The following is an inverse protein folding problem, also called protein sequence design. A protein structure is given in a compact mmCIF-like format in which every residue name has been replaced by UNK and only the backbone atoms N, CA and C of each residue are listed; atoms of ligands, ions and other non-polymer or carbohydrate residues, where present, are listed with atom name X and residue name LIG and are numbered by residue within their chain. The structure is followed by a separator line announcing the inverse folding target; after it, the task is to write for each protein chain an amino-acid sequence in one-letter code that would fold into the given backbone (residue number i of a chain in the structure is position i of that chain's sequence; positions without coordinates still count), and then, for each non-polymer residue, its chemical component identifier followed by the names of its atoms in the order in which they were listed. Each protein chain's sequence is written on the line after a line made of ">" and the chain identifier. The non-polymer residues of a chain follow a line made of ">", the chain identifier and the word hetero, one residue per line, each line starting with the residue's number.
data_IF_347498271613
#
_entry.id   IF_347498271613
#
_cell.length_a   1.000
_cell.length_b   1.000
_cell.length_c   1.000
_cell.angle_alpha   90.00
_cell.angle_beta   90.00
_cell.angle_gamma   90.00
#
_symmetry.space_group_name_H-M   'P 1'
#
loop_
_entity.id
_entity.type
_entity.pdbx_description
1 polymer ?
#
# COMPACT_ATOMS: atom_id res chain seq x y z
N UNK A 1 -10.96 14.63 -6.64
CA UNK A 1 -11.04 13.40 -6.33
C UNK A 1 -12.26 12.91 -5.73
N UNK A 2 -12.89 11.96 -6.64
CA UNK A 2 -14.79 12.15 -6.35
C UNK A 2 -14.76 10.36 -6.04
N UNK A 3 -15.65 10.46 -4.89
CA UNK A 3 -16.36 9.04 -5.13
C UNK A 3 -17.57 8.60 -4.47
N UNK A 4 -18.22 7.42 -4.94
CA UNK A 4 -19.60 7.73 -5.16
C UNK A 4 -19.48 5.92 -4.29
N UNK A 5 -20.89 5.77 -3.40
CA UNK A 5 -20.94 4.71 -2.41
C UNK A 5 -22.50 4.62 -2.57
N UNK A 6 -22.94 3.53 -3.19
CA UNK A 6 -24.41 3.60 -2.57
C UNK A 6 -24.60 1.99 -1.63
N UNK A 7 -25.63 2.27 -0.78
CA UNK A 7 -26.47 1.04 -0.21
C UNK A 7 -27.63 0.23 -1.00
N UNK A 8 -28.00 -0.35 -0.96
CA UNK A 8 -28.73 -1.18 -1.31
C UNK A 8 -30.18 -0.90 -0.28
N UNK A 9 -31.40 -0.85 -0.97
CA UNK A 9 -32.16 0.01 -0.30
C UNK A 9 -33.23 -1.14 0.75
N UNK A 10 -32.83 -1.22 1.63
CA UNK A 10 -33.27 -1.88 3.15
C UNK A 10 -31.71 -2.86 3.47
N UNK A 11 -30.76 -2.57 3.33
CA UNK A 11 -29.22 -3.21 3.59
C UNK A 11 -28.84 -2.60 4.69
N UNK A 12 -28.29 -3.02 5.51
CA UNK A 12 -27.14 -1.91 6.40
C UNK A 12 -25.71 -1.99 5.35
N UNK A 13 -25.84 -2.17 4.30
CA UNK A 13 -24.20 -2.30 3.67
C UNK A 13 -23.99 -1.45 2.07
N UNK A 14 -22.90 -1.01 1.75
CA UNK A 14 -22.35 -0.34 1.08
C UNK A 14 -22.42 -1.59 -0.10
N UNK A 15 -23.41 -1.16 -1.03
CA UNK A 15 -23.28 -2.51 -2.23
C UNK A 15 -22.67 -1.99 -3.51
N UNK A 16 -22.73 -0.72 -4.07
CA UNK A 16 -21.36 -0.20 -4.78
C UNK A 16 -20.67 0.97 -4.14
N UNK A 17 -19.63 0.87 -4.64
CA UNK A 17 -18.25 2.08 -4.80
C UNK A 17 -17.87 2.34 -5.82
N UNK A 18 -17.68 3.60 -6.71
CA UNK A 18 -17.53 4.30 -7.34
C UNK A 18 -15.59 4.84 -7.13
N UNK A 19 -14.91 5.02 -7.83
CA UNK A 19 -14.02 6.21 -7.14
C UNK A 19 -12.96 6.70 -8.56
N UNK A 20 -12.78 7.72 -8.52
CA UNK A 20 -11.69 8.26 -9.72
C UNK A 20 -10.29 9.03 -9.23
N UNK A 21 -9.85 8.25 -9.39
CA UNK A 21 -8.18 8.58 -9.35
C UNK A 21 -7.94 8.84 -8.04
N UNK A 22 -8.31 7.53 -6.97
CA UNK A 22 -7.87 7.66 -6.05
C UNK A 22 -6.47 8.13 -5.02
N UNK A 23 -6.15 8.74 -4.21
CA UNK A 23 -5.12 8.66 -3.47
C UNK A 23 -4.90 7.22 -1.84
N UNK A 24 -4.35 6.16 -2.56
CA UNK A 24 -4.50 5.52 -1.23
C UNK A 24 -3.42 5.06 -0.50
N UNK A 25 -2.29 5.62 -0.95
CA UNK A 25 -0.87 5.81 -0.11
C UNK A 25 -0.46 7.53 -0.22
N UNK A 26 -0.44 8.23 0.91
CA UNK A 26 0.22 8.98 1.14
C UNK A 26 2.12 9.04 1.46
N UNK A 27 2.76 8.22 1.27
CA UNK A 27 4.06 8.19 0.89
C UNK A 27 4.35 8.35 -0.51
N UNK A 28 4.56 9.18 -1.26
CA UNK A 28 5.17 9.57 -2.28
C UNK A 28 6.15 8.74 -2.81
N UNK A 29 6.37 8.06 -3.77
CA UNK A 29 7.71 7.86 -4.15
C UNK A 29 9.08 8.66 -4.19
N UNK A 30 8.87 9.82 -4.59
CA UNK A 30 9.78 10.90 -5.05
C UNK A 30 10.48 11.21 -3.52
N UNK A 31 10.12 10.87 -2.27
CA UNK A 31 10.78 10.92 -1.30
C UNK A 31 11.28 9.68 -0.26
N UNK A 32 11.31 8.48 -1.39
CA UNK A 32 12.10 6.94 -0.91
C UNK A 32 13.30 7.24 -1.79
N UNK A 33 14.04 7.08 -0.92
CA UNK A 33 15.29 6.61 -2.15
C UNK A 33 15.52 5.34 -3.10
N UNK A 34 15.87 5.16 -4.22
CA UNK A 34 15.33 4.15 -4.79
C UNK A 34 16.38 3.07 -4.62
N UNK A 35 15.94 2.12 -3.93
CA UNK A 35 16.70 0.98 -3.39
C UNK A 35 16.56 -0.18 -4.23
N UNK A 36 17.25 -1.24 -4.36
CA UNK A 36 17.13 -2.27 -5.40
C UNK A 36 15.95 -3.39 -4.61
N UNK A 37 15.10 -3.93 -4.99
CA UNK A 37 14.40 -4.59 -4.31
C UNK A 37 14.79 -5.93 -3.49
N UNK A 38 15.93 -6.28 -3.86
CA UNK A 38 17.15 -7.06 -3.44
C UNK A 38 18.00 -6.87 -1.91
N UNK A 39 18.20 -5.23 -1.89
CA UNK A 39 18.43 -4.37 -1.14
C UNK A 39 17.72 -3.97 0.18
N UNK A 40 16.54 -4.03 -0.07
CA UNK A 40 15.18 -3.29 0.84
C UNK A 40 15.30 -4.10 2.65
N UNK A 41 15.81 -2.73 3.47
CA UNK A 41 15.80 -3.33 4.65
C UNK A 41 14.48 -4.00 4.93
N UNK A 42 13.98 -4.65 5.92
CA UNK A 42 12.73 -5.33 7.09
C UNK A 42 12.18 -4.06 7.78
N UNK A 43 10.77 -4.05 8.40
CA UNK A 43 9.87 -3.23 8.59
C UNK A 43 10.33 -3.52 10.24
N UNK A 44 10.66 -2.41 11.13
CA UNK A 44 11.03 -2.31 12.39
C UNK A 44 9.92 -3.14 13.34
N UNK A 45 8.85 -2.95 12.63
CA UNK A 45 7.45 -3.13 13.50
C UNK A 45 7.29 -4.78 12.47
N UNK A 46 7.67 -5.82 12.30
CA UNK A 46 7.19 -6.72 11.55
C UNK A 46 6.01 -7.60 12.16
N UNK A 47 5.08 -7.31 11.83
CA UNK A 47 4.01 -8.62 11.84
C UNK A 47 2.97 -7.81 11.14
N UNK A 48 2.41 -8.47 10.10
CA UNK A 48 1.22 -9.60 9.97
C UNK A 48 1.19 -9.94 8.24
N UNK A 49 1.45 -10.55 7.48
CA UNK A 49 1.61 -12.32 7.17
C UNK A 49 3.01 -13.08 6.21
N UNK A 50 3.85 -12.98 6.72
CA UNK A 50 5.14 -13.86 6.34
C UNK A 50 5.39 -13.76 5.13
N UNK A 51 4.62 -12.97 3.94
CA UNK A 51 5.25 -12.69 2.60
C UNK A 51 5.38 -11.30 1.85
N UNK A 52 6.45 -11.42 0.84
CA UNK A 52 6.22 -9.71 0.41
C UNK A 52 4.88 -9.56 -0.73
N UNK A 53 4.27 -8.22 -0.55
CA UNK A 53 2.89 -8.16 -0.92
C UNK A 53 2.58 -8.42 -2.49
N UNK A 54 3.90 -8.08 -3.22
CA UNK A 54 3.55 -8.16 -4.69
C UNK A 54 3.57 -10.00 -4.78
N UNK A 55 4.02 -10.56 -4.11
CA UNK A 55 4.02 -11.78 -3.85
C UNK A 55 2.77 -13.07 -3.37
N UNK A 56 2.15 -13.96 -4.70
CA UNK A 56 1.36 -14.57 -4.39
C UNK A 56 1.48 -16.04 -3.66
N UNK A 57 1.01 -16.31 -2.18
CA UNK A 57 1.38 -17.40 -1.53
C UNK A 57 1.64 -19.01 -2.31
N UNK A 58 0.43 -19.10 -3.51
CA UNK A 58 0.83 -20.36 -4.12
C UNK A 58 1.85 -20.52 -4.59
N UNK A 59 1.99 -19.00 -5.52
CA UNK A 59 3.23 -19.54 -6.52
C UNK A 59 4.81 -19.36 -6.22
N UNK A 60 4.85 -18.93 -5.11
CA UNK A 60 6.20 -18.87 -3.76
C UNK A 60 6.43 -20.40 -3.65
N UNK A 61 5.39 -20.84 -3.00
CA UNK A 61 5.60 -22.21 -2.95
C UNK A 61 5.88 -23.47 -3.97
N UNK A 62 5.12 -23.02 -4.97
CA UNK A 62 4.95 -23.81 -6.12
C UNK A 62 6.87 -23.34 -6.99
N UNK A 63 6.90 -22.40 -6.77
CA UNK A 63 8.76 -21.83 -7.29
C UNK A 63 9.42 -22.09 -6.04
N UNK A 64 9.50 -22.70 -4.77
CA UNK A 64 10.18 -23.18 -3.81
C UNK A 64 10.23 -24.59 -4.20
N UNK A 65 9.10 -25.33 -4.70
CA UNK A 65 9.25 -26.56 -4.64
C UNK A 65 9.64 -27.11 -6.33
N UNK A 66 9.88 -25.91 -7.22
CA UNK A 66 10.19 -26.16 -8.55
C UNK A 66 11.76 -25.55 -7.85
N UNK A 67 12.17 -24.94 -7.46
CA UNK A 67 13.53 -24.83 -6.93
C UNK A 67 14.50 -25.76 -6.50
N UNK A 68 13.46 -26.70 -5.65
CA UNK A 68 13.96 -27.45 -4.63
C UNK A 68 14.56 -28.69 -5.58
N UNK A 69 12.96 -28.91 -6.54
CA UNK A 69 13.19 -29.84 -7.38
C UNK A 69 14.55 -29.95 -8.65
N UNK A 70 15.04 -28.64 -9.00
CA UNK A 70 15.54 -28.23 -9.66
C UNK A 70 17.26 -28.12 -8.88
N UNK A 71 17.46 -28.81 -7.65
CA UNK A 71 18.50 -28.64 -7.64
C UNK A 71 19.56 -29.99 -7.72
N UNK A 72 18.51 -30.98 -8.09
CA UNK A 72 19.07 -31.86 -9.19
C UNK A 72 19.74 -31.12 -10.60
N UNK A 73 21.09 -30.25 -10.92
CA UNK A 73 21.86 -30.50 -12.14
C UNK A 73 21.23 -29.62 -12.87
N UNK A 74 21.10 -27.39 -12.74
CA UNK A 74 21.42 -26.96 -13.58
C UNK A 74 21.98 -25.88 -13.15
N UNK A 75 23.31 -25.49 -13.61
CA UNK A 75 24.02 -24.03 -13.15
C UNK A 75 23.29 -22.75 -13.45
N UNK A 76 23.22 -22.34 -12.71
CA UNK A 76 22.74 -20.90 -12.13
C UNK A 76 22.80 -19.98 -13.50
N UNK A 77 21.79 -19.38 -14.00
CA UNK A 77 21.68 -18.72 -15.32
C UNK A 77 22.58 -17.03 -14.15
N UNK A 78 23.38 -16.67 -15.37
CA UNK A 78 24.52 -15.64 -15.04
C UNK A 78 23.23 -14.38 -15.41
N UNK A 79 23.10 -13.85 -13.82
CA UNK A 79 22.73 -12.46 -13.33
C UNK A 79 22.55 -11.88 -14.53
N UNK A 80 21.40 -11.36 -15.56
CA UNK A 80 21.67 -10.04 -16.39
C UNK A 80 21.76 -9.19 -15.79
N UNK A 81 23.02 -7.94 -16.21
CA UNK A 81 22.59 -6.60 -15.43
C UNK A 81 21.24 -5.82 -14.84
N UNK A 82 21.24 -6.03 -14.30
CA UNK A 82 19.69 -5.00 -13.70
C UNK A 82 19.35 -3.64 -14.32
N UNK A 83 18.38 -4.30 -15.32
CA UNK A 83 17.91 -2.66 -15.99
C UNK A 83 17.58 -1.80 -14.85
N UNK A 84 17.36 -0.91 -15.17
CA UNK A 84 16.67 0.29 -14.37
C UNK A 84 15.23 -0.10 -14.48
N UNK A 85 14.69 0.33 -13.06
CA UNK A 85 13.44 0.06 -13.65
C UNK A 85 12.58 1.30 -14.38
N UNK A 86 11.56 0.90 -14.74
CA UNK A 86 10.86 1.67 -15.69
C UNK A 86 10.49 2.88 -14.69
N UNK A 87 10.43 4.14 -14.80
CA UNK A 87 10.03 5.23 -14.51
C UNK A 87 8.68 4.99 -13.71
N UNK A 88 8.59 5.48 -12.50
CA UNK A 88 6.61 4.93 -12.10
C UNK A 88 5.41 6.00 -12.68
N UNK A 89 4.93 5.73 -12.61
CA UNK A 89 3.72 6.75 -12.93
C UNK A 89 3.82 8.24 -12.58
N UNK A 90 4.16 8.02 -11.21
CA UNK A 90 4.57 9.48 -10.56
C UNK A 90 5.33 10.20 -10.99
N UNK A 91 6.16 9.75 -11.33
CA UNK A 91 7.74 10.13 -12.18
C UNK A 91 7.34 10.52 -13.59
N UNK A 92 6.73 9.82 -14.64
CA UNK A 92 6.25 10.42 -15.56
C UNK A 92 5.34 11.11 -15.83
N UNK A 93 4.52 11.65 -15.03
CA UNK A 93 3.27 12.56 -14.94
C UNK A 93 3.54 13.37 -14.13
N UNK A 94 4.77 13.67 -13.73
CA UNK A 94 5.09 14.65 -12.51
C UNK A 94 4.41 16.17 -12.68
N UNK A 95 4.85 16.74 -14.15
CA UNK A 95 4.32 18.27 -14.52
C UNK A 95 2.83 17.99 -15.57
N UNK A 96 1.98 17.36 -14.95
CA UNK A 96 0.75 17.17 -15.61
C UNK A 96 0.09 18.53 -14.86
N UNK A 97 -0.41 19.38 -16.10
CA UNK A 97 -1.02 20.69 -15.77
C UNK A 97 -2.27 20.30 -14.70
N UNK A 98 -2.60 19.62 -14.44
CA UNK A 98 -4.13 19.29 -13.85
C UNK A 98 -4.05 19.02 -12.46
N UNK A 99 -3.10 18.28 -12.26
CA UNK A 99 -2.94 17.38 -11.21
C UNK A 99 -1.43 17.03 -11.20
N UNK A 100 -0.24 18.44 -10.56
CA UNK A 100 1.11 17.79 -11.10
C UNK A 100 1.30 17.11 -9.20
N UNK A 101 2.31 16.85 -9.63
CA UNK A 101 2.86 15.69 -7.79
C UNK A 101 3.21 16.98 -6.91
N UNK A 102 4.13 18.31 -7.51
CA UNK A 102 4.58 18.98 -6.40
C UNK A 102 3.17 19.47 -5.37
N UNK A 103 2.03 19.89 -6.10
CA UNK A 103 0.57 19.87 -5.42
C UNK A 103 0.32 19.42 -4.65
N UNK A 104 0.26 18.03 -5.18
CA UNK A 104 0.14 17.06 -4.13
C UNK A 104 0.67 16.33 -3.14
N UNK A 105 2.05 16.90 -3.00
CA UNK A 105 3.27 17.31 -1.83
C UNK A 105 2.32 17.93 -1.33
N UNK A 106 2.44 19.39 -1.37
CA UNK A 106 1.78 20.38 -0.58
C UNK A 106 0.67 20.38 -0.04
N UNK A 107 -0.38 19.58 -0.93
CA UNK A 107 -1.47 19.61 -0.03
C UNK A 107 -1.37 18.33 1.17
N UNK A 108 -0.51 17.34 0.86
CA UNK A 108 0.14 16.49 2.12
C UNK A 108 0.09 17.13 3.31
N UNK A 109 1.19 17.78 3.12
CA UNK A 109 2.09 19.19 4.04
C UNK A 109 0.78 19.71 4.95
N UNK A 110 0.01 20.19 4.25
CA UNK A 110 -1.44 20.54 4.73
C UNK A 110 -2.00 19.72 5.61
N UNK A 111 -2.42 19.21 4.87
CA UNK A 111 -3.56 17.65 5.69
C UNK A 111 -2.76 16.94 6.99
N UNK A 112 -1.73 16.41 6.93
CA UNK A 112 -0.73 16.15 8.11
C UNK A 112 -0.02 16.58 9.12
N UNK A 113 -0.27 16.74 9.82
CA UNK A 113 0.92 17.98 10.96
C UNK A 113 1.56 17.11 11.16
N UNK A 114 1.55 15.45 11.31
CA UNK A 114 2.87 14.57 11.38
C UNK A 114 2.82 13.59 10.21
N UNK A 115 4.19 13.58 10.52
CA UNK A 115 4.44 12.22 9.00
C UNK A 115 4.30 11.35 9.86
N UNK A 116 3.94 10.68 10.92
CA UNK A 116 3.13 9.55 11.53
C UNK A 116 2.01 9.56 10.81
N UNK A 117 0.99 10.33 10.56
CA UNK A 117 -0.36 10.30 10.05
C UNK A 117 -0.60 9.65 8.50
N UNK A 118 0.99 9.80 8.13
CA UNK A 118 0.76 9.30 6.04
C UNK A 118 0.82 7.68 6.81
N UNK A 119 0.95 7.20 7.66
CA UNK A 119 0.63 5.78 7.63
C UNK A 119 -0.78 5.51 8.48
N UNK A 120 -1.50 6.72 8.33
CA UNK A 120 -2.80 5.80 9.16
C UNK A 120 -4.04 5.26 7.64
N UNK A 121 -4.54 4.14 8.39
CA UNK A 121 -5.34 3.31 7.48
C UNK A 121 -6.27 4.03 6.40
N UNK A 122 -6.84 5.00 7.77
CA UNK A 122 -8.15 5.17 6.89
C UNK A 122 -7.84 6.80 5.99
N UNK A 123 -6.42 7.25 6.43
CA UNK A 123 -5.75 8.17 4.70
C UNK A 123 -5.09 7.53 3.90
N UNK A 124 -4.55 6.38 3.98
CA UNK A 124 -4.22 5.34 3.08
C UNK A 124 -4.86 3.79 3.12
N UNK A 125 -6.16 3.68 2.43
CA UNK A 125 -6.89 2.71 2.39
C UNK A 125 -5.86 1.46 1.71
N UNK A 126 -4.94 1.78 1.15
CA UNK A 126 -4.27 0.74 0.98
C UNK A 126 -3.13 -0.36 2.06
N UNK A 127 -3.26 0.31 2.63
CA UNK A 127 -2.74 -0.30 3.97
C UNK A 127 -3.60 -0.93 4.73
N UNK A 128 -4.67 -1.31 4.28
CA UNK A 128 -5.49 -2.61 4.82
C UNK A 128 -5.24 -4.01 3.95
N UNK A 129 -4.67 -3.49 2.92
CA UNK A 129 -4.22 -5.06 2.29
C UNK A 129 -2.69 -5.03 2.24
N UNK A 130 -2.14 -4.32 2.46
CA UNK A 130 -0.52 -4.84 2.67
C UNK A 130 -0.07 -3.53 3.85
N UNK A 131 1.10 -3.46 3.93
CA UNK A 131 2.40 -2.86 4.98
C UNK A 131 2.72 -1.65 3.49
N UNK A 132 3.32 -0.76 4.98
CA UNK A 132 3.75 0.78 4.04
C UNK A 132 4.66 -0.01 2.98
N UNK A 133 5.08 0.79 1.87
CA UNK A 133 6.78 0.79 1.49
C UNK A 133 7.41 1.62 2.36
N UNK A 134 7.30 2.48 2.75
CA UNK A 134 8.21 2.91 3.71
C UNK A 134 7.88 3.06 5.50
N UNK A 135 9.17 3.10 5.94
CA UNK A 135 8.91 3.46 7.90
C UNK A 135 9.45 4.55 8.09
N UNK A 136 8.87 5.19 8.98
CA UNK A 136 9.59 6.54 9.86
C UNK A 136 10.95 6.05 10.75
N UNK A 137 11.99 6.00 10.37
CA UNK A 137 13.69 5.93 11.31
C UNK A 137 13.24 7.42 12.19
N UNK A 138 13.47 6.91 13.32
CA UNK A 138 13.90 7.97 14.22
C UNK A 138 15.15 7.78 14.61
N UNK A 139 16.35 8.57 14.18
CA UNK A 139 17.29 9.15 14.70
C UNK A 139 17.59 8.55 16.15
N UNK A 140 18.65 7.75 16.48
CA UNK A 140 18.38 7.42 18.11
C UNK A 140 18.82 8.56 18.93
N UNK A 141 18.10 8.46 19.94
CA UNK A 141 17.73 9.53 21.14
C UNK A 141 18.73 9.00 22.01
N UNK A 142 19.44 10.20 22.26
CA UNK A 142 20.56 9.55 23.28
C UNK A 142 19.84 9.63 24.70
N UNK A 143 18.64 9.68 24.55
CA UNK A 143 17.42 9.29 25.88
C UNK A 143 17.41 7.91 26.13
N UNK A 144 17.62 7.04 25.43
CA UNK A 144 17.67 5.81 25.32
C UNK A 144 19.00 5.04 25.99
N UNK A 145 19.98 5.48 25.58
CA UNK A 145 21.03 5.35 26.56
C UNK A 145 20.97 5.63 27.82
N UNK A 146 20.39 6.97 28.19
CA UNK A 146 20.11 6.85 29.39
C UNK A 146 19.30 6.18 30.24
N UNK A 147 18.71 5.18 29.56
CA UNK A 147 17.46 4.43 30.42
C UNK A 147 18.11 2.91 30.03
N UNK A 148 19.42 2.52 29.07
CA UNK A 148 19.67 1.32 29.51
C UNK A 148 20.61 1.22 31.01
N UNK A 149 20.11 0.73 31.76
CA UNK A 149 20.48 0.25 32.78
C UNK A 149 21.92 -0.37 32.86
N UNK A 150 23.43 -0.50 32.99
CA UNK A 150 24.42 -1.14 32.62
C UNK A 150 24.43 -2.09 33.47
N UNK A 151 23.98 -3.22 33.20
CA UNK A 151 24.29 -4.73 33.42
C UNK A 151 25.57 -5.31 33.34
N UNK A 152 26.11 -4.30 33.01
CA UNK A 152 28.06 -4.98 32.90
C UNK A 152 28.61 -4.06 34.25
N UNK A 153 28.65 -5.03 35.12
CA UNK A 153 29.66 -4.50 36.10
C UNK A 153 29.54 -3.59 37.22
N UNK A 154 29.64 -3.76 38.17
CA UNK A 154 29.19 -2.70 39.08
C UNK A 154 30.98 -1.60 39.09
N UNK A 155 30.80 -0.43 38.15
CA UNK A 155 31.82 0.17 38.38
C UNK A 155 31.45 0.74 40.14
N UNK A 156 32.55 1.23 40.83
CA UNK A 156 32.49 1.26 42.16
C UNK A 156 31.81 3.37 41.94
N UNK A 157 30.87 3.20 43.18
CA UNK A 157 30.25 4.62 42.86
C UNK A 157 30.53 5.79 42.92
N UNK A 158 31.83 6.01 43.53
CA UNK A 158 32.95 6.83 43.30
C UNK A 158 33.73 7.42 42.11
N UNK A 159 33.86 6.10 41.29
CA UNK A 159 34.01 6.44 40.27
C UNK A 159 32.90 7.02 39.38
N UNK A 160 32.17 6.73 39.13
CA UNK A 160 30.68 6.93 38.89
C UNK A 160 30.30 7.97 38.82
N UNK A 161 30.51 8.84 39.89
CA UNK A 161 30.35 10.27 40.43
C UNK A 161 31.23 10.96 39.83
N UNK A 162 32.59 10.34 39.53
CA UNK A 162 33.58 11.38 38.61
C UNK A 162 33.63 11.55 37.36
N UNK A 163 33.24 10.50 37.02
CA UNK A 163 32.97 10.45 35.51
C UNK A 163 31.55 11.06 35.08
N UNK A 164 30.45 11.17 35.54
CA UNK A 164 29.53 11.91 35.82
C UNK A 164 29.61 13.81 35.89
N UNK A 165 30.76 13.85 37.08
CA UNK A 165 31.12 15.30 37.40
C UNK A 165 31.83 15.91 35.82
N UNK A 166 32.78 14.92 35.41
CA UNK A 166 33.34 15.59 34.19
C UNK A 166 32.52 15.77 32.53
N UNK A 167 31.35 14.66 32.74
CA UNK A 167 30.79 14.61 31.21
C UNK A 167 29.76 15.79 31.34
N UNK A 168 29.67 16.48 32.25
CA UNK A 168 29.22 17.89 32.46
C UNK A 168 29.26 19.02 31.64
N UNK A 169 30.61 19.31 31.11
CA UNK A 169 31.39 20.13 30.25
C UNK A 169 32.04 19.84 28.76
N UNK A 170 31.56 18.58 28.43
CA UNK A 170 31.88 18.39 26.58
C UNK A 170 30.30 18.85 26.49
N UNK A 171 30.13 20.30 25.91
CA UNK A 171 29.29 20.29 24.89
C UNK A 171 28.06 19.32 24.55
N UNK A 172 27.10 19.41 25.45
CA UNK A 172 25.59 19.13 24.83
C UNK A 172 25.17 20.58 23.86
N UNK A 173 25.81 20.86 22.95
CA UNK A 173 25.33 21.13 21.56
C UNK A 173 24.62 20.02 21.49
N UNK A 174 22.71 21.13 22.13
CA UNK A 174 22.03 20.23 21.35
C UNK A 174 21.60 20.11 20.03
N UNK A 175 22.00 18.55 19.55
CA UNK A 175 21.14 18.28 18.40
C UNK A 175 20.36 18.81 17.90
N UNK A 176 19.67 19.48 16.77
CA UNK A 176 18.62 20.08 16.47
C UNK A 176 18.03 18.61 16.28
N UNK A 177 16.49 19.26 16.38
CA UNK A 177 15.30 18.37 17.34
C UNK A 177 15.61 17.26 15.96
N UNK A 178 15.75 16.07 16.30
CA UNK A 178 16.10 15.00 15.38
C UNK A 178 14.73 14.63 14.28
N UNK A 179 14.90 15.14 13.14
CA UNK A 179 13.96 15.06 12.02
C UNK A 179 13.82 13.22 11.79
N UNK A 180 12.35 12.93 12.06
CA UNK A 180 12.07 11.50 11.77
C UNK A 180 12.44 11.43 10.18
N UNK A 181 13.26 10.33 9.49
CA UNK A 181 13.71 10.44 8.20
C UNK A 181 12.57 8.88 7.62
N UNK A 182 11.76 9.11 6.22
CA UNK A 182 11.12 8.34 5.68
C UNK A 182 12.45 7.66 4.74
N UNK A 183 12.29 6.44 5.22
CA UNK A 183 13.41 5.25 4.89
C UNK A 183 12.58 4.02 3.70
N UNK A 184 12.66 3.92 2.55
CA UNK A 184 12.16 2.43 1.81
C UNK A 184 12.50 1.65 2.60
N UNK A 185 10.99 0.67 3.09
CA UNK A 185 11.49 -0.76 3.21
C UNK A 185 9.97 -1.91 2.43
N UNK A 186 10.79 -3.12 2.77
CA UNK A 186 9.70 -3.95 2.50
C UNK A 186 8.15 -4.13 2.98
N UNK A 187 7.31 -4.22 1.62
CA UNK A 187 5.63 -4.47 2.38
C UNK A 187 5.26 -6.17 2.38
N UNK A 188 4.27 -5.88 3.15
CA UNK A 188 4.18 -7.66 3.20
C UNK A 188 2.56 -7.40 3.27
N UNK A 189 1.73 -8.69 2.62
CA UNK A 189 0.74 -8.93 2.57
C UNK A 189 -0.53 -8.94 3.59
N UNK A 190 -1.65 -8.11 4.33
CA UNK A 190 -2.38 -7.99 4.78
C UNK A 190 -4.03 -8.50 4.36
N UNK A 191 -4.26 -9.29 5.42
CA UNK A 191 -5.79 -9.89 5.30
C UNK A 191 -6.99 -9.48 5.96
N UNK A 192 -7.28 -8.15 4.79
CA UNK A 192 -8.31 -7.67 5.50
C UNK A 192 -9.54 -7.77 4.25
N UNK A 193 -10.85 -7.46 4.80
CA UNK A 193 -11.55 -7.83 6.05
C UNK A 193 -11.12 -9.34 6.28
N UNK A 194 -10.61 -9.69 7.55
CA UNK A 194 -10.99 -11.28 8.52
C UNK A 194 -11.98 -11.94 7.82
N UNK A 195 -11.72 -12.51 6.89
CA UNK A 195 -12.69 -13.67 6.37
C UNK A 195 -13.14 -14.64 7.24
N UNK A 196 -14.02 -15.49 7.07
CA UNK A 196 -15.11 -15.99 8.00
C UNK A 196 -15.27 -16.06 9.62
N UNK A 197 -15.31 -15.21 9.84
CA UNK A 197 -15.98 -14.80 11.57
C UNK A 197 -16.72 -14.30 11.00
N UNK A 198 -16.50 -12.69 10.74
CA UNK A 198 -17.46 -11.84 10.45
C UNK A 198 -18.14 -11.46 8.74
N UNK A 199 -19.68 -11.29 8.59
CA UNK A 199 -20.08 -11.11 7.30
C UNK A 199 -20.28 -10.08 6.68
N UNK A 200 -18.94 -9.34 7.24
CA UNK A 200 -18.15 -8.35 6.25
C UNK A 200 -17.71 -8.17 5.00
N UNK A 201 -17.95 -7.95 4.01
CA UNK A 201 -17.92 -8.07 2.46
C UNK A 201 -17.54 -6.48 1.84
N UNK A 202 -16.50 -6.64 1.19
CA UNK A 202 -16.58 -5.51 0.24
C UNK A 202 -17.27 -5.22 -0.88
N UNK A 203 -17.71 -4.37 -1.00
CA UNK A 203 -18.56 -3.52 -1.92
C UNK A 203 -18.06 -4.06 -3.60
N UNK A 204 -18.71 -3.78 -4.49
CA UNK A 204 -18.75 -4.03 -6.05
C UNK A 204 -17.81 -2.85 -5.90
N UNK A 205 -16.72 -2.72 -6.67
CA UNK A 205 -15.99 -1.52 -7.00
C UNK A 205 -15.72 -1.34 -8.95
N UNK A 206 -16.33 0.28 -9.20
CA UNK A 206 -15.57 0.93 -10.25
C UNK A 206 -14.92 1.65 -9.76
N UNK A 207 -13.69 1.51 -10.45
CA UNK A 207 -12.25 2.77 -10.26
C UNK A 207 -12.33 3.35 -11.84
N UNK A 208 -12.06 4.29 -11.62
CA UNK A 208 -11.51 4.85 -12.89
C UNK A 208 -10.05 6.18 -12.80
N UNK A 209 -9.45 5.74 -13.72
CA UNK A 209 -7.83 5.94 -14.02
C UNK A 209 -8.04 7.02 -15.16
N UNK A 210 -6.97 7.72 -15.28
CA UNK A 210 -6.18 8.56 -16.30
C UNK A 210 -4.47 7.96 -16.57
N UNK A 211 -4.39 7.32 -17.43
CA UNK A 211 -2.98 7.33 -17.94
C UNK A 211 -2.02 8.29 -17.76
N UNK A 212 -2.46 9.35 -17.80
CA UNK A 212 -0.99 10.76 -17.71
C UNK A 212 -1.69 10.98 -15.91
N UNK A 213 -2.61 10.06 -15.22
CA UNK A 213 -2.70 10.78 -13.54
C UNK A 213 -1.24 10.29 -13.05
N UNK A 214 -0.64 11.20 -12.28
CA UNK A 214 0.83 10.69 -11.22
C UNK A 214 -0.36 9.47 -10.55
N UNK A 215 -1.09 9.23 -10.11
CA UNK A 215 -1.51 8.48 -9.43
C UNK A 215 -1.87 6.46 -10.18
N UNK A 216 -1.85 6.62 -11.32
CA UNK A 216 -2.32 5.45 -11.84
C UNK A 216 -1.64 4.04 -11.30
N UNK A 217 -0.63 4.24 -10.91
CA UNK A 217 0.41 3.28 -10.51
C UNK A 217 -0.30 2.62 -9.21
N UNK A 218 -0.60 3.35 -8.62
CA UNK A 218 -1.02 3.63 -7.79
C UNK A 218 -2.55 2.73 -6.96
N UNK A 219 -3.09 3.21 -8.24
CA UNK A 219 -4.53 3.28 -8.53
C UNK A 219 -4.93 1.48 -8.89
N UNK A 220 -3.71 0.91 -9.85
CA UNK A 220 -3.96 -0.65 -10.37
C UNK A 220 -3.15 -1.35 -9.45
N UNK A 221 -2.61 -0.80 -8.56
CA UNK A 221 -1.78 -1.60 -7.45
C UNK A 221 -2.76 -1.69 -6.46
N UNK A 222 -4.15 -0.79 -5.95
CA UNK A 222 -4.95 -0.89 -5.03
C UNK A 222 -6.28 -1.66 -5.67
N UNK A 223 -6.74 -1.73 -7.15
CA UNK A 223 -7.27 -2.74 -7.64
C UNK A 223 -6.89 -4.43 -8.11
N UNK A 224 -5.06 -4.43 -8.13
CA UNK A 224 -5.07 -5.83 -7.71
C UNK A 224 -5.03 -6.02 -6.08
N UNK A 225 -4.81 -5.82 -5.23
CA UNK A 225 -5.34 -5.98 -3.85
C UNK A 225 -6.50 -6.51 -3.33
N UNK A 226 -7.72 -5.40 -3.67
CA UNK A 226 -8.70 -5.49 -3.66
C UNK A 226 -9.58 -7.09 -4.56
N UNK A 227 -8.75 -6.76 -5.47
CA UNK A 227 -9.12 -8.57 -6.37
C UNK A 227 -8.46 -9.54 -5.68
N UNK A 228 -7.28 -9.63 -5.47
CA UNK A 228 -6.99 -10.91 -4.27
C UNK A 228 -7.29 -10.35 -3.37
N UNK A 229 -7.62 -9.99 -2.50
CA UNK A 229 -8.62 -10.07 -1.35
C UNK A 229 -10.06 -10.32 -1.05
N UNK A 230 -10.78 -10.05 -2.39
CA UNK A 230 -11.70 -10.76 -2.72
C UNK A 230 -11.75 -12.73 -2.77
N UNK A 231 -11.19 -12.39 -4.04
CA UNK A 231 -10.49 -14.24 -3.86
C UNK A 231 -9.99 -14.49 -3.23
N UNK A 232 -9.52 -14.07 -2.01
CA UNK A 232 -9.23 -14.84 -0.77
C UNK A 232 -10.11 -15.16 0.06
N UNK A 233 -11.38 -14.31 0.11
CA UNK A 233 -12.15 -14.02 0.81
C UNK A 233 -13.51 -15.06 0.59
N UNK A 234 -13.73 -14.98 -0.91
CA UNK A 234 -14.40 -16.28 -1.56
C UNK A 234 -14.02 -17.60 -1.17
N UNK A 235 -12.62 -18.15 -1.23
CA UNK A 235 -12.00 -18.72 -1.11
C UNK A 235 -12.22 -19.59 -0.05
N UNK A 236 -12.38 -18.73 1.44
CA UNK A 236 -11.77 -18.95 2.51
C UNK A 236 -13.37 -19.13 3.07
N UNK A 237 -14.62 -18.31 2.48
CA UNK A 237 -15.96 -19.16 2.41
C UNK A 237 -16.40 -20.18 2.05
N UNK A 238 -15.88 -20.63 0.80
CA UNK A 238 -16.41 -21.88 0.20
C UNK A 238 -15.32 -22.76 0.93
N UNK A 239 -14.18 -22.90 0.91
CA UNK A 239 -13.32 -24.12 1.13
C UNK A 239 -12.98 -24.02 3.24
N UNK A 240 -13.10 -23.38 3.58
CA UNK A 240 -12.65 -22.58 4.92
C UNK A 240 -11.02 -22.59 4.81
N UNK A 241 -10.38 -22.80 3.57
CA UNK A 241 -9.01 -22.58 3.42
C UNK A 241 -8.34 -20.67 2.93
N UNK A 242 -7.28 -20.46 2.72
CA UNK A 242 -6.84 -19.36 2.26
C UNK A 242 -5.94 -19.41 1.56
N UNK A 243 -5.25 -20.56 0.81
CA UNK A 243 -4.35 -21.38 0.12
C UNK A 243 -5.28 -21.95 -1.22
N UNK A 244 -4.96 -21.41 -2.45
CA UNK A 244 -4.83 -22.33 -3.63
C UNK A 244 -5.01 -23.57 -3.71
N UNK A 245 -5.52 -24.85 -4.29
CA UNK A 245 -4.96 -25.90 -4.52
C UNK A 245 -4.16 -25.91 -6.00
N UNK A 246 -4.89 -25.51 -6.93
CA UNK A 246 -4.31 -25.27 -8.48
C UNK A 246 -4.54 -24.20 -9.44
N UNK A 247 -3.72 -23.85 -9.89
CA UNK A 247 -3.67 -23.18 -10.69
C UNK A 247 -4.94 -22.69 -11.59
N UNK A 248 -6.09 -23.68 -11.90
CA UNK A 248 -6.93 -23.44 -12.48
C UNK A 248 -8.16 -22.78 -11.75
N UNK A 249 -8.40 -23.54 -10.52
CA UNK A 249 -8.99 -23.20 -9.47
C UNK A 249 -8.95 -21.47 -9.01
N UNK A 250 -7.03 -21.05 -8.73
CA UNK A 250 -6.73 -19.78 -8.91
C UNK A 250 -7.53 -18.70 -9.82
N UNK A 251 -7.28 -19.41 -11.30
CA UNK A 251 -8.17 -18.30 -12.40
C UNK A 251 -9.60 -18.24 -12.45
N UNK A 252 -10.20 -19.26 -11.91
CA UNK A 252 -12.01 -19.15 -11.22
C UNK A 252 -11.74 -18.04 -10.42
N UNK A 253 -11.79 -18.14 -9.76
CA UNK A 253 -11.98 -17.06 -8.11
C UNK A 253 -10.86 -15.53 -8.74
N UNK A 254 -10.11 -15.34 -9.71
CA UNK A 254 -9.43 -14.45 -9.85
C UNK A 254 -10.55 -13.71 -10.91
N UNK A 255 -10.84 -14.60 -11.50
CA UNK A 255 -11.97 -13.95 -12.83
C UNK A 255 -13.44 -13.65 -12.31
N UNK A 256 -13.97 -14.24 -10.96
CA UNK A 256 -15.11 -13.64 -10.21
C UNK A 256 -14.57 -12.41 -9.68
N UNK A 257 -13.24 -12.30 -8.86
CA UNK A 257 -12.80 -11.28 -8.34
C UNK A 257 -12.76 -9.90 -9.47
N UNK A 258 -12.53 -10.16 -10.82
CA UNK A 258 -12.51 -9.17 -11.77
C UNK A 258 -13.90 -8.40 -11.92
N UNK A 259 -14.98 -9.49 -12.15
CA UNK A 259 -16.28 -9.08 -12.20
C UNK A 259 -16.45 -8.34 -11.25
N UNK A 260 -15.91 -8.14 -10.13
CA UNK A 260 -16.81 -7.56 -8.71
C UNK A 260 -15.95 -5.83 -8.50
N UNK A 261 -14.46 -6.06 -9.17
CA UNK A 261 -13.41 -4.74 -9.15
C UNK A 261 -13.19 -4.59 -10.40
N UNK A 262 -13.63 -3.98 -11.12
CA UNK A 262 -13.46 -3.04 -12.59
C UNK A 262 -12.60 -1.63 -12.42
N UNK A 263 -11.65 -1.75 -13.53
CA UNK A 263 -11.01 -0.59 -13.35
C UNK A 263 -10.93 -0.19 -15.03
N UNK A 264 -10.90 0.77 -15.15
CA UNK A 264 -11.42 2.22 -16.21
C UNK A 264 -10.10 3.27 -16.47
N UNK A 265 -9.20 2.86 -17.30
CA UNK A 265 -8.61 3.91 -17.56
C UNK A 265 -8.61 4.37 -19.25
N UNK A 266 -8.54 5.99 -19.05
CA UNK A 266 -8.83 6.77 -19.75
C UNK A 266 -7.86 7.57 -20.22
N UNK A 267 -7.55 7.94 -21.37
CA UNK A 267 -6.67 8.83 -22.40
C UNK A 267 -6.45 10.01 -21.25
N UNK A 268 -5.76 10.85 -21.11
CA UNK A 268 -5.40 11.63 -20.18
C UNK A 268 -5.22 11.84 -18.80
N UNK A 269 -6.35 12.75 -18.11
CA UNK A 269 -6.13 12.61 -16.32
C UNK A 269 -7.42 12.05 -15.80
N UNK A 270 -8.40 11.27 -16.61
CA UNK A 270 -9.51 10.84 -16.47
C UNK A 270 -10.21 11.16 -15.17
N UNK A 271 -10.38 12.74 -15.01
CA UNK A 271 -11.33 13.05 -14.09
C UNK A 271 -12.61 13.47 -14.74
N UNK A 272 -13.40 12.92 -13.71
CA UNK A 272 -14.87 13.21 -13.71
C UNK A 272 -15.53 14.34 -13.76
N UNK A 273 -14.58 15.81 -12.91
CA UNK A 273 -15.10 16.53 -13.17
C UNK A 273 -13.83 17.51 -13.49
N UNK A 274 -13.65 18.30 -14.61
CA UNK A 274 -13.01 19.00 -14.73
C UNK A 274 -13.30 20.45 -15.01
N UNK A 275 -12.77 21.94 -15.11
CA UNK A 275 -13.23 22.78 -14.47
C UNK A 275 -13.94 23.48 -15.83
N UNK A 276 -13.22 22.69 -17.01
CA UNK A 276 -13.92 23.41 -18.36
C UNK A 276 -14.78 22.38 -18.98
N UNK A 277 -15.50 21.29 -18.09
CA UNK A 277 -16.31 20.79 -18.60
C UNK A 277 -17.75 20.87 -17.96
N UNK A 278 -18.79 20.95 -18.73
CA UNK A 278 -20.51 20.89 -18.74
C UNK A 278 -20.58 19.32 -17.63
N UNK A 279 -21.04 19.91 -16.56
CA UNK A 279 -21.28 18.50 -15.62
C UNK A 279 -21.93 18.02 -16.07
N UNK A 280 -23.50 17.71 -17.01
CA UNK A 280 -24.12 17.46 -17.42
C UNK A 280 -24.39 16.63 -18.93
N UNK A 281 -22.97 17.01 -19.64
CA UNK A 281 -22.62 16.54 -20.88
C UNK A 281 -21.16 15.38 -20.86
N UNK A 282 -20.84 15.38 -19.34
CA UNK A 282 -19.71 14.34 -19.06
C UNK A 282 -20.23 12.93 -19.23
N UNK A 283 -19.56 11.97 -20.29
CA UNK A 283 -20.30 10.25 -20.43
C UNK A 283 -19.65 9.67 -20.01
N UNK A 284 -18.67 10.15 -19.06
CA UNK A 284 -17.73 9.11 -18.23
C UNK A 284 -18.38 8.97 -16.56
N UNK A 285 -19.55 10.32 -16.25
CA UNK A 285 -19.73 10.47 -15.36
C UNK A 285 -21.47 9.70 -15.54
N UNK A 286 -22.24 9.52 -16.16
CA UNK A 286 -23.58 9.23 -16.49
C UNK A 286 -23.34 7.55 -17.25
N UNK A 287 -22.17 7.26 -17.33
CA UNK A 287 -21.49 5.57 -17.22
C UNK A 287 -21.53 4.85 -16.30
N UNK A 288 -20.99 5.59 -15.61
CA UNK A 288 -21.33 5.31 -13.84
C UNK A 288 -22.45 4.97 -13.20
N UNK A 289 -23.05 6.33 -13.55
CA UNK A 289 -24.39 6.17 -13.09
C UNK A 289 -25.28 5.19 -13.15
N UNK A 290 -25.58 4.87 -14.43
CA UNK A 290 -25.87 3.85 -15.50
C UNK A 290 -25.39 2.46 -14.50
N UNK A 291 -23.87 2.55 -14.61
CA UNK A 291 -23.27 0.84 -13.82
C UNK A 291 -23.68 0.93 -12.61
N UNK A 292 -24.13 1.87 -11.42
CA UNK A 292 -24.50 1.73 -10.29
C UNK A 292 -25.65 1.79 -10.07
N UNK A 293 -26.96 2.36 -11.04
CA UNK A 293 -28.02 1.46 -11.27
C UNK A 293 -28.24 0.24 -11.21
N UNK A 294 -27.43 0.09 -12.31
CA UNK A 294 -27.42 -1.68 -12.55
C UNK A 294 -26.91 -2.49 -11.19
N UNK A 295 -25.74 -2.45 -10.92
CA UNK A 295 -25.05 -2.83 -9.82
C UNK A 295 -26.51 -3.04 -8.04
N UNK A 296 -27.40 -2.06 -8.08
CA UNK A 296 -28.11 -1.52 -7.32
C UNK A 296 -29.49 -2.71 -7.85
N UNK A 297 -29.92 -2.67 -9.11
CA UNK A 297 -31.29 -3.23 -8.87
C UNK A 297 -31.20 -4.74 -8.14
N UNK A 298 -32.48 -5.13 -7.86
CA UNK A 298 -32.67 -6.13 -7.56
C UNK A 298 -32.95 -7.16 -8.35
N UNK A 299 -31.76 -8.44 -8.44
CA UNK A 299 -31.71 -9.24 -9.01
C UNK A 299 -30.28 -9.53 -10.06
N UNK A 300 -29.35 -8.39 -9.88
CA UNK A 300 -28.41 -8.26 -10.36
C UNK A 300 -27.22 -9.05 -9.57
N UNK A 301 -26.92 -10.38 -10.16
CA UNK A 301 -25.97 -11.34 -9.47
C UNK A 301 -24.41 -11.17 -10.06
#
# INVERSE_FOLDING_TARGET
>A
MLALTECRLGESRIGAAAVNNPIVDWVFPDELAVIQPEDLPEPQYGDETQLPADEDLAGSLAIREAVENLQTERKRPKKRSPKTPPPTSWQANRDNTIIPARTLSEQRDVLFKKPQDYFDRFASPIHFFRSPHAQLTFPPQDDIFASLQPDIQPLDPEIQMALNHYATFEEAVKAPPAIPTLSRCRAYARNYPPGGTMPLSLPVWNITTGLQSPLSDTTHELARMLQRSIARQILKSHSGRSRWLDAAEKRQYEDIAKGRVEVDSHEGVGLWTQPDADVEQNPQLQEIGIWMKQRLEPGFV
#
